data_IF_120293178212
#
_entry.id   IF_120293178212
#
_cell.length_a   1.000
_cell.length_b   1.000
_cell.length_c   1.000
_cell.angle_alpha   90.00
_cell.angle_beta   90.00
_cell.angle_gamma   90.00
#
_symmetry.space_group_name_H-M   'P 1'
#
loop_
_entity.id
_entity.type
_entity.pdbx_description
1 polymer ?
#
# COMPACT_ATOMS: atom_id res chain seq x y z
N UNK A 1 5.24 -6.00 23.51
CA UNK A 1 5.36 -6.00 22.84
C UNK A 1 4.42 -6.82 21.89
N UNK A 2 3.65 -6.61 21.59
CA UNK A 2 2.71 -7.63 20.28
C UNK A 2 3.82 -7.66 19.34
N UNK A 3 4.45 -8.68 18.92
CA UNK A 3 4.94 -8.89 17.36
C UNK A 3 3.98 -8.99 16.47
N UNK A 4 3.18 -8.38 16.03
CA UNK A 4 2.50 -8.55 14.77
C UNK A 4 3.46 -9.24 13.77
N UNK A 5 2.70 -10.67 13.59
CA UNK A 5 3.35 -11.14 12.20
C UNK A 5 3.00 -10.59 10.88
N UNK A 6 3.46 -10.66 9.79
CA UNK A 6 3.40 -10.24 8.34
C UNK A 6 1.54 -10.42 8.00
N UNK A 7 0.81 -11.88 8.43
CA UNK A 7 -0.64 -12.12 7.93
C UNK A 7 -1.29 -11.19 8.46
N UNK A 8 -1.17 -11.13 10.18
CA UNK A 8 -1.81 -10.02 10.45
C UNK A 8 -1.68 -8.87 10.61
N UNK A 9 -0.56 -7.96 10.04
CA UNK A 9 -0.51 -6.52 9.11
C UNK A 9 -1.39 -6.79 7.90
N UNK A 10 -0.73 -7.87 6.79
CA UNK A 10 -1.55 -7.89 5.88
C UNK A 10 -2.95 -7.46 6.21
N UNK A 11 -4.15 -8.83 6.72
CA UNK A 11 -5.36 -8.26 7.31
C UNK A 11 -5.92 -7.16 7.37
N UNK A 12 -5.33 -6.73 8.72
CA UNK A 12 -5.28 -4.89 8.66
C UNK A 12 -5.38 -3.96 7.89
N UNK A 13 -4.35 -4.25 6.85
CA UNK A 13 -4.22 -3.58 5.56
C UNK A 13 -5.57 -3.58 4.97
N UNK A 14 -6.26 -5.28 4.92
CA UNK A 14 -7.01 -5.27 3.70
C UNK A 14 -8.05 -4.98 4.23
N UNK A 15 -8.49 -4.88 5.66
CA UNK A 15 -9.96 -4.43 6.57
C UNK A 15 -9.99 -3.37 6.67
N UNK A 16 -8.78 -2.34 6.98
CA UNK A 16 -8.91 -1.23 6.73
C UNK A 16 -8.97 -0.57 5.18
N UNK A 17 -8.24 -1.28 4.31
CA UNK A 17 -8.74 -0.47 3.03
C UNK A 17 -10.59 -1.49 3.05
N UNK A 18 -10.90 -2.06 3.12
CA UNK A 18 -12.24 -2.42 2.62
C UNK A 18 -13.24 -1.54 3.94
N UNK A 19 -13.16 -1.07 4.98
CA UNK A 19 -14.02 -0.45 6.01
C UNK A 19 -13.74 1.09 6.19
N UNK A 20 -12.86 1.73 5.16
CA UNK A 20 -12.96 3.30 4.97
C UNK A 20 -13.69 3.72 5.29
N UNK A 21 -13.95 5.11 6.34
CA UNK A 21 -14.90 5.64 6.14
C UNK A 21 -14.73 7.17 5.90
N UNK A 22 -15.97 7.41 5.44
CA UNK A 22 -15.83 8.84 4.63
C UNK A 22 -16.44 9.48 5.64
N UNK A 23 -16.50 11.14 5.31
CA UNK A 23 -17.39 11.75 5.70
C UNK A 23 -18.83 12.10 4.95
N UNK A 24 -19.70 12.14 5.11
CA UNK A 24 -20.69 12.75 5.08
C UNK A 24 -20.77 13.91 4.32
N UNK A 25 -21.70 14.44 3.64
CA UNK A 25 -22.27 15.95 3.75
C UNK A 25 -22.34 17.00 4.73
N UNK A 26 -22.75 16.19 5.92
CA UNK A 26 -22.72 17.11 7.23
C UNK A 26 -21.30 16.81 8.30
N UNK A 27 -20.18 16.43 7.33
CA UNK A 27 -18.96 16.13 8.24
C UNK A 27 -19.21 14.85 8.87
N UNK A 28 -20.19 14.02 9.60
CA UNK A 28 -19.97 13.17 10.11
C UNK A 28 -19.42 12.05 9.80
N UNK A 29 -18.45 11.01 10.27
CA UNK A 29 -18.03 9.70 10.02
C UNK A 29 -18.87 8.49 10.05
N UNK A 30 -18.94 7.78 8.59
CA UNK A 30 -19.47 7.31 7.81
C UNK A 30 -19.09 6.29 7.60
N UNK A 31 -19.08 5.03 7.33
CA UNK A 31 -18.87 4.05 7.05
C UNK A 31 -19.13 3.84 5.30
N UNK A 32 -18.25 4.47 4.74
CA UNK A 32 -18.44 4.32 3.31
C UNK A 32 -19.08 2.59 2.53
N UNK A 33 -20.33 2.50 2.95
CA UNK A 33 -20.89 1.27 2.21
C UNK A 33 -21.30 1.17 1.12
N UNK A 34 -21.28 1.95 0.47
CA UNK A 34 -21.96 2.52 -1.20
C UNK A 34 -21.24 2.66 -2.08
N UNK A 35 -19.85 2.82 -1.62
CA UNK A 35 -18.03 2.83 -2.94
C UNK A 35 -17.29 1.92 -2.36
N UNK A 36 -17.53 0.68 -2.40
CA UNK A 36 -16.74 -0.28 -3.33
C UNK A 36 -15.30 -0.48 -2.92
N UNK A 37 -14.73 -0.45 -1.65
CA UNK A 37 -12.95 -0.18 -1.73
C UNK A 37 -12.28 -0.98 -2.65
N UNK A 38 -13.29 -2.13 -2.96
CA UNK A 38 -12.63 -3.36 -4.14
C UNK A 38 -11.98 -2.74 -5.16
N UNK A 39 -11.84 -0.90 -5.76
CA UNK A 39 -10.81 -0.45 -6.69
C UNK A 39 -9.31 -0.19 -5.83
N UNK A 40 -9.54 -0.41 -4.20
CA UNK A 40 -8.26 -0.21 -3.74
C UNK A 40 -7.91 -1.40 -3.42
N UNK A 41 -8.63 -2.34 -3.29
CA UNK A 41 -8.18 -3.59 -2.79
C UNK A 41 -7.82 -4.06 -3.96
N UNK A 42 -8.02 -4.14 -5.32
CA UNK A 42 -7.58 -4.60 -6.36
C UNK A 42 -6.22 -4.17 -6.59
N UNK A 43 -5.79 -2.87 -5.81
CA UNK A 43 -3.96 -2.47 -6.03
C UNK A 43 -2.81 -3.84 -5.26
N UNK A 44 -3.93 -5.02 -4.54
CA UNK A 44 -2.99 -6.08 -3.69
C UNK A 44 -2.45 -6.48 -5.11
N UNK A 45 -2.60 -7.05 -5.98
CA UNK A 45 -2.42 -7.93 -7.16
C UNK A 45 -1.16 -6.63 -7.90
N UNK A 46 -1.53 -5.44 -7.93
CA UNK A 46 -0.33 -4.40 -8.38
C UNK A 46 0.63 -4.53 -8.20
N UNK A 47 0.65 -4.87 -6.51
CA UNK A 47 1.56 -4.29 -5.52
C UNK A 47 2.73 -5.49 -5.48
N UNK A 48 2.25 -7.00 -5.65
CA UNK A 48 2.99 -8.21 -5.53
C UNK A 48 3.53 -8.28 -7.01
N UNK A 49 3.19 -7.23 -8.49
CA UNK A 49 3.31 -7.40 -9.32
C UNK A 49 4.77 -6.31 -9.37
N UNK A 50 4.37 -5.09 -8.70
CA UNK A 50 5.44 -4.10 -8.18
C UNK A 50 6.73 -4.79 -7.98
N UNK A 51 6.76 -5.37 -6.95
CA UNK A 51 7.74 -5.66 -5.99
C UNK A 51 8.96 -6.51 -6.53
N UNK A 52 8.57 -7.35 -7.98
CA UNK A 52 9.56 -7.69 -8.82
C UNK A 52 10.66 -6.31 -9.52
N UNK A 53 10.14 -5.18 -9.23
CA UNK A 53 10.58 -4.00 -10.21
C UNK A 53 11.46 -3.37 -9.19
N UNK A 54 11.64 -3.28 -7.87
CA UNK A 54 12.21 -3.03 -6.26
C UNK A 54 11.71 -1.82 -6.00
N UNK A 55 12.04 -1.82 -5.13
CA UNK A 55 11.96 -1.21 -3.79
C UNK A 55 11.74 0.95 -4.54
N UNK A 56 12.32 1.09 -4.92
CA UNK A 56 11.79 2.61 -5.53
C UNK A 56 10.53 2.33 -6.38
N UNK A 57 10.30 1.75 -7.25
CA UNK A 57 8.92 0.78 -8.12
C UNK A 57 7.89 1.21 -7.89
N UNK A 58 7.91 0.28 -6.02
CA UNK A 58 6.79 -0.02 -5.94
C UNK A 58 6.62 1.15 -4.79
N UNK A 59 7.52 2.04 -3.89
CA UNK A 59 7.05 3.24 -3.62
C UNK A 59 6.80 4.31 -3.98
N UNK A 60 7.36 4.65 -5.21
CA UNK A 60 6.99 5.55 -6.27
C UNK A 60 5.45 5.57 -6.74
N UNK A 61 4.62 3.94 -6.40
CA UNK A 61 3.55 4.17 -6.98
C UNK A 61 2.37 4.73 -6.06
N UNK A 62 2.46 5.00 -5.11
CA UNK A 62 1.92 5.99 -4.48
C UNK A 62 1.80 7.27 -4.61
N UNK A 63 2.96 7.84 -5.03
CA UNK A 63 2.80 9.11 -5.58
C UNK A 63 2.54 9.15 -6.92
N UNK A 64 2.58 8.16 -8.06
CA UNK A 64 2.21 8.27 -9.22
C UNK A 64 0.46 7.94 -9.07
N UNK A 65 0.07 7.25 -7.98
CA UNK A 65 -1.75 7.48 -7.67
C UNK A 65 -2.09 8.78 -7.15
N UNK A 66 -1.28 9.40 -6.37
CA UNK A 66 -1.58 10.73 -6.15
C UNK A 66 -1.84 11.49 -6.93
N UNK A 67 -1.00 11.73 -7.59
CA UNK A 67 -0.51 12.65 -9.19
C UNK A 67 -2.04 12.74 -9.37
N UNK A 68 -2.85 11.27 -9.55
CA UNK A 68 -3.93 11.32 -10.77
C UNK A 68 -5.01 11.52 -10.09
N UNK A 69 -4.76 11.41 -8.62
CA UNK A 69 -5.95 11.96 -7.98
C UNK A 69 -6.38 13.26 -8.16
N UNK A 70 -5.81 13.89 -8.56
CA UNK A 70 -6.38 15.52 -9.36
C UNK A 70 -6.79 15.79 -10.10
N UNK A 71 -6.72 14.57 -11.17
CA UNK A 71 -7.90 14.94 -12.56
C UNK A 71 -8.88 13.80 -12.43
N UNK A 72 -8.92 12.86 -11.31
CA UNK A 72 -9.64 11.36 -11.44
C UNK A 72 -10.74 11.38 -10.13
N UNK A 73 -10.25 12.40 -8.66
CA UNK A 73 -11.05 12.05 -7.60
C UNK A 73 -10.61 11.13 -6.71
N UNK A 74 -11.50 10.88 -5.38
CA UNK A 74 -11.54 10.15 -4.58
C UNK A 74 -10.47 8.81 -4.53
N UNK A 75 -11.28 8.38 -5.93
CA UNK A 75 -10.82 6.44 -5.96
C UNK A 75 -8.99 6.40 -6.07
N UNK A 76 -8.76 7.42 -6.75
CA UNK A 76 -7.26 7.51 -6.49
C UNK A 76 -6.07 7.67 -5.35
N UNK A 77 -6.80 8.67 -4.80
CA UNK A 77 -6.63 8.65 -3.30
C UNK A 77 -6.46 7.73 -2.30
N UNK A 78 -7.78 7.07 -2.00
CA UNK A 78 -7.67 5.21 -1.91
C UNK A 78 -6.84 4.49 -2.00
N UNK A 79 -6.47 4.76 -3.37
CA UNK A 79 -5.42 3.38 -3.88
C UNK A 79 -4.28 3.55 -3.32
N UNK A 80 -3.55 5.29 -3.68
CA UNK A 80 -2.54 5.59 -3.39
C UNK A 80 -1.94 5.53 -1.97
N UNK A 81 -3.20 6.10 -0.85
CA UNK A 81 -3.27 5.96 0.79
C UNK A 81 -3.04 4.35 1.07
N UNK A 82 -3.77 3.25 0.07
CA UNK A 82 -3.29 1.80 0.42
C UNK A 82 -1.67 1.44 0.10
N UNK A 83 -1.30 1.79 -0.88
CA UNK A 83 0.19 1.75 -1.01
C UNK A 83 1.23 2.22 -0.42
N UNK A 84 0.88 3.96 0.11
CA UNK A 84 1.41 4.65 1.30
C UNK A 84 1.27 3.63 2.64
N UNK A 85 0.85 3.27 3.26
CA UNK A 85 0.27 2.24 4.55
C UNK A 85 0.57 1.05 4.22
N UNK A 86 1.01 0.52 3.28
CA UNK A 86 1.59 -1.04 2.59
C UNK A 86 3.23 -0.51 3.08
N UNK A 87 3.78 0.34 2.21
CA UNK A 87 5.03 0.99 2.72
C UNK A 87 5.39 1.02 4.28
N UNK A 88 4.29 2.12 5.07
CA UNK A 88 4.38 2.03 5.74
C UNK A 88 4.56 1.51 7.10
N UNK A 89 3.66 0.41 6.85
CA UNK A 89 3.68 -0.76 7.96
C UNK A 89 5.30 -1.99 7.31
N UNK A 90 5.43 -1.69 5.82
CA UNK A 90 7.16 -2.83 6.12
C UNK A 90 7.89 -2.08 7.05
N UNK A 91 7.51 -0.08 6.29
CA UNK A 91 9.22 0.35 7.38
C UNK A 91 9.16 0.22 8.99
N UNK A 92 7.69 0.11 9.66
CA UNK A 92 7.84 0.02 10.82
C UNK A 92 7.94 -1.78 11.19
N UNK A 93 7.92 -2.10 10.61
CA UNK A 93 8.54 -4.17 10.61
C UNK A 93 9.88 -4.17 10.31
N UNK A 94 10.09 -3.63 9.58
CA UNK A 94 12.12 -3.94 9.20
C UNK A 94 12.70 -3.25 10.23
N UNK A 95 11.90 -1.77 11.06
CA UNK A 95 12.66 -1.29 12.06
C UNK A 95 13.02 -2.24 13.18
N UNK A 96 12.40 -3.31 13.61
CA UNK A 96 12.15 -3.85 14.50
C UNK A 96 13.13 -5.28 14.48
N UNK A 97 13.63 -5.55 13.36
CA UNK A 97 14.80 -6.15 13.01
C UNK A 97 16.00 -5.34 12.49
N UNK A 98 16.53 -4.13 12.94
CA UNK A 98 17.55 -3.25 12.57
C UNK A 98 17.53 -2.70 11.41
N UNK A 99 16.84 -2.74 10.78
CA UNK A 99 17.00 -2.84 9.02
C UNK A 99 16.14 -1.39 8.72
N UNK A 100 17.02 -0.21 8.19
CA UNK A 100 15.73 1.09 8.17
C UNK A 100 15.39 1.17 6.70
N UNK A 101 14.32 1.53 6.54
CA UNK A 101 13.82 1.97 5.38
C UNK A 101 13.69 3.42 5.15
N UNK A 102 14.23 4.17 4.23
CA UNK A 102 13.54 5.58 4.25
C UNK A 102 12.84 5.90 4.08
N UNK A 103 11.44 6.66 4.56
CA UNK A 103 10.17 6.79 4.27
C UNK A 103 10.27 8.35 4.57
N UNK A 104 11.03 9.13 3.88
CA UNK A 104 11.05 10.82 4.05
C UNK A 104 9.35 11.06 3.82
N UNK A 105 8.51 12.56 4.32
CA UNK A 105 7.63 13.07 3.39
C UNK A 105 8.37 13.20 2.37
N UNK A 106 7.39 13.39 0.86
CA UNK A 106 7.60 13.74 -0.13
C UNK A 106 6.54 14.90 -0.63
N UNK A 107 6.90 16.17 -1.19
CA UNK A 107 6.36 16.80 -2.14
C UNK A 107 5.94 16.74 -3.71
N UNK A 108 4.75 16.33 -4.09
CA UNK A 108 5.11 16.04 -5.87
C UNK A 108 5.12 17.75 -6.69
N UNK A 109 5.00 18.34 -5.60
CA UNK A 109 4.72 19.66 -6.51
C UNK A 109 7.00 20.39 -5.94
N UNK A 110 7.35 19.69 -5.66
CA UNK A 110 8.71 19.56 -5.55
C UNK A 110 9.75 18.51 -6.08
N UNK A 111 9.71 18.18 -7.12
CA UNK A 111 10.82 17.07 -7.62
C UNK A 111 11.70 16.57 -6.71
N UNK A 112 12.78 17.98 -6.72
CA UNK A 112 13.66 17.34 -5.97
C UNK A 112 13.80 16.74 -4.71
N UNK A 113 12.48 16.31 -3.83
CA UNK A 113 11.92 15.83 -2.79
C UNK A 113 12.33 14.09 -2.64
N UNK A 114 11.14 14.19 -4.24
CA UNK A 114 10.80 12.80 -4.69
C UNK A 114 12.05 11.94 -5.17
N UNK A 115 13.49 12.73 -6.07
CA UNK A 115 14.39 12.43 -5.93
C UNK A 115 15.46 11.88 -5.07
N UNK A 116 15.62 12.78 -4.08
CA UNK A 116 16.11 12.91 -2.84
C UNK A 116 15.67 11.34 -2.29
N UNK A 117 14.14 10.79 -1.85
CA UNK A 117 13.96 10.00 -1.52
C UNK A 117 14.07 9.03 -2.33
N UNK A 118 14.05 8.55 -3.97
CA UNK A 118 14.53 7.28 -4.48
C UNK A 118 15.95 7.49 -4.74
N UNK A 119 17.31 8.33 -4.10
CA UNK A 119 18.60 8.09 -4.27
C UNK A 119 18.81 7.81 -2.82
N UNK A 120 17.81 7.67 -1.78
CA UNK A 120 18.25 7.14 -0.25
C UNK A 120 17.65 5.67 -0.06
N UNK A 121 17.09 5.11 -1.17
CA UNK A 121 16.80 3.72 -1.40
C UNK A 121 17.82 3.03 -2.18
N UNK A 122 18.50 3.75 -3.08
CA UNK A 122 19.72 2.92 -3.81
C UNK A 122 20.49 3.18 -3.33
N UNK A 123 21.22 4.08 -2.25
CA UNK A 123 22.07 3.93 -1.28
C UNK A 123 22.33 2.38 0.07
N UNK A 124 20.51 1.91 0.30
CA UNK A 124 20.70 0.70 1.11
C UNK A 124 21.41 -0.85 0.85
N UNK A 125 22.43 -0.60 1.59
CA UNK A 125 23.22 -1.82 1.64
C UNK A 125 22.53 -2.93 0.89
N UNK A 126 23.21 -4.01 -0.35
CA UNK A 126 23.08 -4.71 -1.24
C UNK A 126 21.96 -5.77 -0.18
N UNK A 127 22.15 -6.06 0.84
CA UNK A 127 22.05 -7.28 1.62
C UNK A 127 20.31 -7.06 2.19
N UNK A 128 20.46 -5.91 2.96
CA UNK A 128 19.53 -5.11 3.26
C UNK A 128 18.13 -4.77 2.35
N UNK A 129 18.43 -4.41 0.99
CA UNK A 129 17.98 -4.18 -0.22
C UNK A 129 17.42 -5.74 -0.35
N UNK A 130 17.65 -6.92 -0.59
CA UNK A 130 17.13 -8.49 -0.47
C UNK A 130 16.40 -8.99 0.61
N UNK A 131 16.78 -8.59 1.75
CA UNK A 131 16.18 -8.47 2.95
C UNK A 131 14.73 -7.80 2.92
N UNK A 132 14.72 -6.56 2.77
CA UNK A 132 13.46 -5.85 2.63
C UNK A 132 12.64 -6.17 1.05
N UNK A 133 13.00 -6.84 0.58
CA UNK A 133 12.39 -7.26 -0.61
C UNK A 133 11.92 -8.79 -0.53
N UNK A 134 11.95 -9.46 0.36
CA UNK A 134 11.97 -10.90 0.67
C UNK A 134 10.86 -10.33 1.22
N UNK A 135 10.40 -9.66 2.48
CA UNK A 135 9.66 -9.21 3.32
C UNK A 135 8.46 -8.60 3.14
N UNK A 136 8.58 -7.67 2.15
CA UNK A 136 7.53 -6.97 1.28
C UNK A 136 6.91 -7.97 0.34
N UNK A 137 7.67 -8.75 -0.58
CA UNK A 137 7.28 -9.98 -1.05
C UNK A 137 6.35 -10.51 -0.41
N UNK A 138 6.55 -11.04 0.72
CA UNK A 138 5.34 -11.96 1.87
C UNK A 138 4.22 -11.23 2.06
N UNK A 139 4.59 -9.65 2.49
CA UNK A 139 3.69 -8.98 2.84
C UNK A 139 2.52 -9.12 1.48
N UNK A 140 3.16 -8.50 0.63
CA UNK A 140 2.13 -8.63 -0.62
C UNK A 140 1.60 -9.74 -0.94
N UNK A 141 1.79 -10.93 -0.83
CA UNK A 141 1.09 -12.41 -1.08
C UNK A 141 0.33 -12.75 0.03
N UNK A 142 0.55 -12.17 1.50
CA UNK A 142 -0.33 -12.28 2.61
C UNK A 142 -1.68 -11.22 2.05
N UNK A 143 -1.07 -9.89 1.41
CA UNK A 143 -2.90 -9.25 1.30
C UNK A 143 -3.45 -9.46 0.19
N UNK A 144 -3.00 -10.47 -0.89
CA UNK A 144 -3.63 -10.55 -1.59
C UNK A 144 -4.31 -12.01 -1.39
N UNK A 145 -4.08 -12.91 -0.20
CA UNK A 145 -4.19 -13.91 0.16
C UNK A 145 -5.84 -13.26 0.85
N UNK A 146 -5.57 -12.43 1.83
CA UNK A 146 -6.13 -11.74 2.69
C UNK A 146 -7.70 -11.05 1.91
N UNK A 147 -7.19 -10.51 0.86
CA UNK A 147 -8.26 -9.75 -0.48
C UNK A 147 -8.91 -10.69 -0.84
N UNK A 148 -8.31 -11.66 -1.71
CA UNK A 148 -8.99 -13.08 -1.83
C UNK A 148 -10.15 -13.60 -0.95
N UNK A 149 -9.71 -13.99 0.20
CA UNK A 149 -10.68 -14.46 1.64
C UNK A 149 -11.78 -13.73 1.43
N UNK A 150 -11.70 -12.17 1.71
CA UNK A 150 -12.57 -11.08 2.48
C UNK A 150 -13.42 -11.16 0.52
N UNK A 151 -13.33 -11.53 -0.46
CA UNK A 151 -14.32 -11.21 -1.75
C UNK A 151 -15.46 -12.44 -1.52
N UNK A 152 -16.45 -12.01 -1.11
CA UNK A 152 -17.59 -13.03 -0.74
C UNK A 152 -17.89 -13.84 -2.17
N UNK A 153 -18.98 -14.96 -1.75
CA UNK A 153 -19.53 -15.71 -3.23
C UNK A 153 -20.22 -14.95 -4.06
N UNK A 154 -20.67 -13.49 -4.06
CA UNK A 154 -21.48 -12.27 -5.19
C UNK A 154 -20.61 -11.41 -5.02
N UNK A 155 -19.35 -11.44 -5.08
CA UNK A 155 -18.38 -10.69 -5.63
C UNK A 155 -17.49 -11.48 -6.81
N UNK A 156 -17.68 -12.69 -7.57
CA UNK A 156 -17.45 -13.40 -8.51
C UNK A 156 -18.33 -13.14 -9.94
N UNK A 157 -17.67 -11.55 -10.18
CA UNK A 157 -18.84 -11.47 -11.33
C UNK A 157 -17.67 -11.84 -12.84
N UNK A 158 -18.37 -12.85 -13.67
CA UNK A 158 -17.33 -13.45 -14.55
C UNK A 158 -16.28 -12.96 -15.67
N UNK A 159 -16.20 -11.62 -15.31
CA UNK A 159 -14.91 -10.80 -16.27
C UNK A 159 -13.39 -10.24 -15.80
N UNK A 160 -12.95 -11.67 -14.71
CA UNK A 160 -11.88 -12.07 -14.43
C UNK A 160 -11.11 -13.56 -14.86
N UNK A 161 -11.75 -13.62 -15.79
CA UNK A 161 -11.12 -14.82 -16.52
C UNK A 161 -10.11 -14.48 -17.90
#
# INVERSE_FOLDING_TARGET
MRLHNLDQIAQKLVLGAKERVVLDRNGEVVLDQNRRSKNALNQSFKMREAVAYGLERFWGEHLRLKDKSKDSGDEFDRKSQYWKETWDDLVTVMKLTGVTIPNNQVNLSRPDTVKAMAQELWKLDVKDQRIILAVLTQLCDCIVWWTQRYKGPGDLTVDDE
#
